data_IF_781176321918
#
_entry.id   IF_781176321918
#
_cell.length_a   1.000
_cell.length_b   1.000
_cell.length_c   1.000
_cell.angle_alpha   90.00
_cell.angle_beta   90.00
_cell.angle_gamma   90.00
#
_symmetry.space_group_name_H-M   'P 1'
#
loop_
_entity.id
_entity.type
_entity.pdbx_description
1 polymer ?
#
# COMPACT_ATOMS: atom_id res chain seq x y z
N UNK A 1 15.82 -4.24 -13.44
CA UNK A 1 14.37 -4.22 -13.40
C UNK A 1 13.08 -2.95 -14.05
N UNK A 2 12.32 -3.12 -14.72
CA UNK A 2 11.42 -1.58 -15.07
C UNK A 2 10.77 -1.46 -14.36
N UNK A 3 10.34 -0.06 -14.43
CA UNK A 3 9.53 0.71 -13.47
C UNK A 3 7.68 0.29 -14.39
N UNK A 4 7.85 -0.59 -15.40
CA UNK A 4 6.40 -0.87 -15.81
C UNK A 4 6.27 -1.98 -15.09
N UNK A 5 7.18 -2.92 -13.77
CA UNK A 5 6.79 -3.65 -12.82
C UNK A 5 6.29 -2.73 -12.26
N UNK A 6 6.34 -1.62 -11.67
CA UNK A 6 5.40 -1.23 -10.65
C UNK A 6 3.50 -0.85 -10.82
N UNK A 7 3.74 -0.51 -12.23
CA UNK A 7 2.09 0.00 -12.89
C UNK A 7 2.01 -1.54 -12.30
N UNK A 8 2.19 -2.66 -13.09
CA UNK A 8 1.44 -4.35 -13.12
C UNK A 8 1.54 -4.31 -11.47
N UNK A 9 2.60 -4.19 -10.33
CA UNK A 9 1.94 -4.61 -9.08
C UNK A 9 1.27 -3.62 -8.60
N UNK A 10 1.32 -2.18 -9.16
CA UNK A 10 0.07 -1.27 -8.13
C UNK A 10 -1.66 -2.25 -8.59
N UNK A 11 -1.67 -2.75 -10.18
CA UNK A 11 -3.01 -3.43 -10.39
C UNK A 11 -3.31 -4.09 -9.56
N UNK A 12 -2.31 -5.17 -8.81
CA UNK A 12 -2.81 -5.66 -7.63
C UNK A 12 -3.44 -5.26 -6.05
N UNK A 13 -3.30 -3.65 -5.73
CA UNK A 13 -4.10 -3.20 -5.05
C UNK A 13 -5.71 -2.87 -5.99
N UNK A 14 -5.65 -3.10 -6.98
CA UNK A 14 -7.36 -3.17 -7.64
C UNK A 14 -8.60 -4.24 -7.01
N UNK A 15 -7.19 -5.07 -7.15
CA UNK A 15 -7.75 -6.62 -6.43
C UNK A 15 -8.12 -6.75 -5.13
N UNK A 16 -7.44 -6.02 -4.07
CA UNK A 16 -7.74 -5.38 -2.77
C UNK A 16 -8.53 -4.57 -2.63
N UNK A 17 -8.88 -4.13 -3.85
CA UNK A 17 -10.41 -2.76 -3.79
C UNK A 17 -11.93 -3.57 -4.15
N UNK A 18 -11.39 -4.70 -5.31
CA UNK A 18 -12.44 -5.40 -5.43
C UNK A 18 -13.38 -6.38 -4.17
N UNK A 19 -11.80 -7.20 -3.43
CA UNK A 19 -11.98 -8.07 -2.42
C UNK A 19 -13.15 -7.19 -1.18
N UNK A 20 -12.17 -5.92 -1.14
CA UNK A 20 -12.97 -5.10 0.03
C UNK A 20 -14.39 -4.85 -0.41
N UNK A 21 -14.87 -4.21 -1.07
CA UNK A 21 -15.97 -4.17 -1.78
C UNK A 21 -16.89 -5.16 -1.65
N UNK A 22 -16.68 -6.76 -1.98
CA UNK A 22 -17.48 -7.58 -1.71
C UNK A 22 -17.52 -8.03 0.03
N UNK A 23 -16.19 -7.69 0.73
CA UNK A 23 -16.48 -8.87 2.24
C UNK A 23 -16.14 -7.44 2.92
N UNK A 24 -16.27 -6.17 3.12
CA UNK A 24 -16.52 -5.06 3.08
C UNK A 24 -18.19 -5.13 4.47
N UNK A 25 -18.18 -5.10 5.53
CA UNK A 25 -19.38 -4.38 6.25
C UNK A 25 -19.80 -3.35 6.06
N UNK A 26 -19.70 -2.45 5.02
CA UNK A 26 -19.77 -1.05 4.53
C UNK A 26 -20.17 -0.10 5.84
N UNK A 27 -19.47 -0.02 6.81
CA UNK A 27 -19.37 1.42 7.47
C UNK A 27 -18.48 2.19 6.91
N UNK A 28 -18.16 3.74 7.95
CA UNK A 28 -17.84 4.77 7.41
C UNK A 28 -16.78 4.78 7.20
N UNK A 29 -15.96 4.29 8.50
CA UNK A 29 -14.41 3.65 8.19
C UNK A 29 -14.33 3.26 6.85
N UNK A 30 -14.86 1.90 6.70
CA UNK A 30 -14.86 0.96 5.54
C UNK A 30 -14.97 1.41 4.14
N UNK A 31 -15.34 2.79 4.07
CA UNK A 31 -15.54 3.72 2.75
C UNK A 31 -14.51 4.69 2.96
N UNK A 32 -14.25 5.26 3.91
CA UNK A 32 -12.94 6.23 4.32
C UNK A 32 -11.80 5.39 3.18
N UNK A 33 -11.31 4.25 4.07
CA UNK A 33 -10.38 3.22 3.85
C UNK A 33 -10.39 2.90 1.97
N UNK A 34 -11.66 2.86 1.51
CA UNK A 34 -11.41 2.31 0.38
C UNK A 34 -11.43 3.47 -0.97
N UNK A 35 -12.12 4.95 0.19
CA UNK A 35 -11.41 6.20 -1.00
C UNK A 35 -10.05 6.28 -0.79
N UNK A 36 -9.81 6.46 -0.08
CA UNK A 36 -7.99 5.73 0.27
C UNK A 36 -7.38 5.45 -0.92
N UNK A 37 -7.54 4.06 -0.37
CA UNK A 37 -6.84 2.93 -1.62
C UNK A 37 -7.25 3.62 -3.32
N UNK A 38 -8.46 3.87 -3.58
CA UNK A 38 -8.73 4.43 -4.64
C UNK A 38 -7.83 5.83 -4.84
N UNK A 39 -7.48 6.54 -3.62
CA UNK A 39 -6.34 7.67 -4.37
C UNK A 39 -5.07 7.35 -4.71
N UNK A 40 -4.66 6.41 -3.49
CA UNK A 40 -3.16 5.51 -3.59
C UNK A 40 -3.11 4.89 -5.29
N UNK A 41 -3.80 3.88 -5.72
CA UNK A 41 -3.77 3.44 -7.07
C UNK A 41 -3.77 4.66 -8.07
N UNK A 42 -4.51 5.41 -7.94
CA UNK A 42 -4.41 6.58 -9.00
C UNK A 42 -3.20 7.19 -8.88
N UNK A 43 -2.98 7.84 -7.60
CA UNK A 43 -1.42 8.73 -7.68
C UNK A 43 -0.36 7.85 -7.93
N UNK A 44 -0.52 6.77 -7.70
CA UNK A 44 0.67 5.46 -7.89
C UNK A 44 0.54 5.38 -9.48
N UNK A 45 -0.18 5.04 -9.98
CA UNK A 45 -0.17 4.71 -11.16
C UNK A 45 0.14 5.89 -12.04
N UNK A 46 -0.23 7.45 -11.51
CA UNK A 46 -0.01 8.50 -12.25
C UNK A 46 1.77 9.18 -12.31
N UNK A 47 2.17 8.70 -10.78
CA UNK A 47 3.91 8.36 -10.73
C UNK A 47 4.50 7.66 -11.73
N UNK A 48 4.44 6.36 -11.56
CA UNK A 48 5.07 5.20 -11.97
C UNK A 48 5.03 5.59 -13.59
N UNK A 49 3.81 5.93 -14.04
CA UNK A 49 3.61 5.86 -15.55
C UNK A 49 5.08 7.26 -15.79
N UNK A 50 5.51 8.02 -15.40
CA UNK A 50 6.48 8.90 -15.52
C UNK A 50 7.89 9.28 -14.41
N UNK A 51 8.04 8.56 -13.45
CA UNK A 51 9.02 8.33 -12.30
C UNK A 51 9.76 9.87 -12.35
N UNK A 52 9.74 10.87 -12.23
CA UNK A 52 10.23 12.30 -11.83
C UNK A 52 10.41 12.20 -10.36
N UNK A 53 12.01 12.33 -10.03
CA UNK A 53 12.29 12.61 -8.62
C UNK A 53 11.91 14.29 -8.11
N UNK A 54 11.22 13.76 -6.93
CA UNK A 54 11.20 14.98 -5.93
C UNK A 54 9.50 15.97 -6.75
N UNK A 55 9.03 15.49 -8.18
CA UNK A 55 8.23 15.95 -8.74
C UNK A 55 6.47 15.58 -7.42
N UNK A 56 5.44 17.26 -7.75
CA UNK A 56 4.75 17.35 -7.14
C UNK A 56 3.86 15.67 -6.91
N UNK A 57 3.90 15.31 -8.18
CA UNK A 57 3.21 13.77 -8.07
C UNK A 57 4.04 12.79 -7.20
N UNK A 58 5.34 12.69 -7.49
CA UNK A 58 5.48 11.71 -6.69
C UNK A 58 5.58 12.34 -4.74
N UNK A 59 5.37 13.63 -4.34
CA UNK A 59 5.44 13.60 -3.24
C UNK A 59 4.00 13.53 -2.67
N UNK A 60 2.92 13.66 -3.99
CA UNK A 60 1.44 13.38 -3.44
C UNK A 60 0.96 12.10 -3.20
N UNK A 61 1.75 11.24 -3.95
CA UNK A 61 1.52 9.37 -3.83
C UNK A 61 2.62 9.04 -2.66
N UNK A 62 3.69 9.70 -2.46
CA UNK A 62 4.29 9.49 -0.91
C UNK A 62 3.51 9.23 0.12
N UNK A 63 2.89 11.03 0.27
CA UNK A 63 1.79 11.59 1.61
C UNK A 63 1.02 10.58 1.22
N UNK A 64 -0.18 10.33 0.33
CA UNK A 64 -1.48 9.59 -0.07
C UNK A 64 -1.20 7.88 0.66
N UNK A 65 0.03 7.27 -0.08
CA UNK A 65 0.61 6.38 0.78
C UNK A 65 0.68 5.87 2.28
N UNK A 66 1.45 6.95 3.03
CA UNK A 66 1.78 6.65 4.31
C UNK A 66 0.37 7.45 4.84
N UNK A 67 -0.70 8.63 4.35
CA UNK A 67 -1.99 8.29 5.17
C UNK A 67 -2.68 6.95 4.83
N UNK A 68 -2.39 6.19 4.20
CA UNK A 68 -3.11 5.12 3.73
C UNK A 68 -2.57 3.80 5.09
N UNK A 69 -1.51 3.69 4.62
CA UNK A 69 -0.79 2.91 5.55
C UNK A 69 -1.42 2.67 7.15
N UNK A 70 -0.94 3.95 7.53
CA UNK A 70 -1.38 4.90 9.25
C UNK A 70 -2.95 4.37 9.12
N UNK A 71 -3.93 4.67 8.02
CA UNK A 71 -5.33 4.62 8.18
C UNK A 71 -6.37 3.32 8.37
N UNK A 72 -5.05 2.06 7.48
CA UNK A 72 -5.35 0.32 7.63
C UNK A 72 -4.69 -0.22 8.69
N UNK A 73 -3.46 0.48 9.04
CA UNK A 73 -3.33 -0.32 10.89
C UNK A 73 -4.06 0.36 11.86
N UNK A 74 -4.66 1.53 11.96
CA UNK A 74 -5.56 1.84 12.80
C UNK A 74 -6.65 1.53 12.73
N UNK A 75 -7.07 1.30 11.32
CA UNK A 75 -8.41 0.18 11.14
C UNK A 75 -8.17 -1.04 11.66
N UNK A 76 -7.34 -1.92 11.80
CA UNK A 76 -7.41 -2.78 11.92
C UNK A 76 -7.29 -3.28 13.33
N UNK A 77 -6.02 -2.35 14.16
CA UNK A 77 -5.94 -2.21 15.51
C UNK A 77 -7.36 -2.23 16.40
N UNK A 78 -7.61 -1.00 16.11
CA UNK A 78 -8.81 -0.52 16.90
C UNK A 78 -10.84 -1.00 16.22
N UNK A 79 -10.34 -1.12 14.74
CA UNK A 79 -11.85 -1.38 15.29
C UNK A 79 -12.10 -3.18 14.35
N UNK A 80 -10.80 -3.57 13.55
CA UNK A 80 -11.10 -4.86 13.28
C UNK A 80 -11.20 -5.91 14.10
N UNK A 81 -12.50 -6.72 14.49
CA UNK A 81 -12.36 -7.27 15.72
C UNK A 81 -11.49 -9.05 15.36
N UNK A 82 -10.29 -9.12 15.43
CA UNK A 82 -9.67 -10.29 15.05
C UNK A 82 -9.79 -10.78 16.19
N UNK A 83 -9.34 -12.47 16.12
CA UNK A 83 -8.49 -13.38 16.94
C UNK A 83 -7.43 -13.18 17.42
N UNK A 84 -6.99 -13.43 18.37
CA UNK A 84 -5.55 -13.10 18.82
C UNK A 84 -4.52 -13.56 17.68
N UNK A 85 -4.54 -14.68 17.15
CA UNK A 85 -3.67 -14.91 15.83
C UNK A 85 -3.70 -14.02 14.92
N UNK A 86 -4.98 -13.57 14.39
CA UNK A 86 -5.12 -12.85 13.31
C UNK A 86 -4.41 -11.03 13.97
N UNK A 87 -4.35 -10.68 15.19
CA UNK A 87 -3.63 -9.56 15.48
C UNK A 87 -2.17 -10.23 14.76
N UNK A 88 -1.85 -11.12 15.29
CA UNK A 88 -0.30 -11.65 14.63
C UNK A 88 0.25 -11.20 13.22
N UNK A 89 -0.71 -11.99 13.16
CA UNK A 89 -0.48 -12.31 11.37
C UNK A 89 -0.70 -10.61 10.68
N UNK A 90 -1.35 -9.72 11.36
CA UNK A 90 -1.57 -7.89 10.87
C UNK A 90 -0.52 -7.29 11.32
N UNK A 91 0.19 -7.78 12.19
CA UNK A 91 1.43 -6.96 12.69
C UNK A 91 2.21 -7.24 11.89
N UNK A 92 2.52 -8.21 11.69
CA UNK A 92 3.82 -9.45 11.05
C UNK A 92 3.96 -8.79 9.50
N UNK A 93 2.69 -8.31 8.69
CA UNK A 93 2.61 -7.94 7.63
C UNK A 93 2.82 -6.16 7.72
N UNK A 94 2.13 -5.82 8.57
CA UNK A 94 2.77 -4.22 8.96
C UNK A 94 4.06 -3.65 8.95
N UNK A 95 4.71 -4.98 9.85
CA UNK A 95 6.40 -4.48 9.93
C UNK A 95 7.10 -4.71 8.50
N UNK A 96 6.56 -5.86 7.57
CA UNK A 96 6.75 -6.19 6.32
C UNK A 96 7.01 -4.74 5.38
N UNK A 97 5.20 -4.23 5.57
CA UNK A 97 5.00 -2.69 4.97
C UNK A 97 6.01 -1.75 5.06
N UNK A 98 6.11 -1.50 6.54
CA UNK A 98 6.78 -0.58 7.03
C UNK A 98 8.11 -0.92 6.17
N UNK A 99 9.25 -1.98 6.33
CA UNK A 99 10.31 -2.40 5.93
C UNK A 99 10.45 -1.82 4.76
N UNK A 100 9.54 -2.45 4.00
CA UNK A 100 9.59 -2.00 2.53
C UNK A 100 9.64 -0.67 1.48
N UNK A 101 8.61 0.12 2.52
CA UNK A 101 8.36 1.40 2.84
C UNK A 101 10.00 2.01 2.90
N UNK A 102 10.75 1.93 4.02
CA UNK A 102 12.09 2.20 4.63
C UNK A 102 13.01 2.01 3.54
N UNK A 103 13.09 0.68 3.47
CA UNK A 103 14.32 0.21 2.24
C UNK A 103 13.87 0.99 0.73
N UNK A 104 12.87 0.91 0.25
CA UNK A 104 12.19 1.61 -0.84
C UNK A 104 12.69 3.21 -0.80
N UNK A 105 12.61 3.84 0.26
CA UNK A 105 12.95 4.84 0.17
C UNK A 105 14.40 5.08 0.39
N UNK A 106 15.10 4.31 1.63
CA UNK A 106 16.69 4.48 1.82
C UNK A 106 17.12 4.28 0.11
N UNK A 107 16.78 3.20 -1.18
CA UNK A 107 17.50 2.81 -2.32
C UNK A 107 17.28 3.91 -3.00
N UNK A 108 15.70 4.61 -2.94
CA UNK A 108 15.63 5.63 -3.69
C UNK A 108 16.52 6.96 -3.53
N UNK A 109 16.80 7.17 -2.49
CA UNK A 109 17.78 8.35 -1.93
C UNK A 109 18.90 7.93 -2.68
N UNK A 110 19.69 7.08 -2.41
CA UNK A 110 21.28 6.79 -3.51
C UNK A 110 21.06 6.94 -4.71
N UNK A 111 19.70 6.04 -5.03
CA UNK A 111 20.18 5.79 -6.58
C UNK A 111 18.62 6.02 -6.90
N UNK A 112 18.22 6.79 -7.73
CA UNK A 112 16.55 7.41 -8.42
C UNK A 112 16.04 5.84 -9.26
N UNK A 113 14.74 5.18 -8.90
CA UNK A 113 14.30 4.44 -10.05
C UNK A 113 15.72 3.18 -9.65
N UNK A 114 16.23 2.68 -9.07
CA UNK A 114 17.19 1.34 -8.93
C UNK A 114 16.53 0.07 -9.11
N UNK A 115 17.09 -0.86 -9.05
CA UNK A 115 16.49 -2.31 -8.94
C UNK A 115 16.22 -2.45 -7.57
N UNK A 116 16.56 -2.18 -6.39
CA UNK A 116 16.86 -2.48 -5.12
C UNK A 116 15.69 -1.31 -4.96
N UNK A 117 15.41 -0.40 -5.05
CA UNK A 117 14.23 0.96 -5.06
C UNK A 117 12.91 0.23 -5.22
N UNK A 118 12.97 -0.07 -7.02
CA UNK A 118 11.48 -1.01 -7.83
C UNK A 118 11.22 -2.39 -7.06
N UNK A 119 12.05 -3.25 -6.57
CA UNK A 119 11.91 -4.15 -5.94
C UNK A 119 11.19 -4.26 -4.20
N UNK A 120 11.45 -3.38 -3.44
CA UNK A 120 10.86 -2.95 -1.71
C UNK A 120 9.58 -1.97 -2.38
N UNK A 121 9.72 -1.29 -3.43
CA UNK A 121 8.34 -0.82 -3.23
C UNK A 121 7.27 -1.69 -4.36
N UNK A 122 7.94 -2.64 -4.89
CA UNK A 122 7.15 -3.60 -5.26
C UNK A 122 6.32 -4.29 -4.53
N UNK A 123 7.65 -5.22 -3.58
CA UNK A 123 7.14 -5.85 -2.30
C UNK A 123 6.04 -5.03 -1.69
N UNK A 124 6.40 -3.95 -1.58
CA UNK A 124 5.23 -3.22 -0.28
C UNK A 124 4.09 -2.78 -1.14
N UNK A 125 3.66 -2.87 -2.01
CA UNK A 125 2.38 -3.29 -2.90
C UNK A 125 1.98 -4.59 -2.65
N UNK A 126 2.80 -5.91 -2.93
CA UNK A 126 2.33 -6.77 -2.57
C UNK A 126 1.95 -7.31 -1.41
N UNK A 127 2.27 -6.23 0.18
CA UNK A 127 1.90 -6.31 1.21
C UNK A 127 0.92 -5.99 1.48
N UNK A 128 0.33 -4.70 1.24
CA UNK A 128 -0.53 -4.36 1.42
C UNK A 128 -1.78 -5.07 0.75
N UNK A 129 -1.74 -5.34 -0.46
CA UNK A 129 -2.39 -6.59 -1.02
C UNK A 129 -2.78 -7.74 -0.27
N UNK A 130 -1.73 -8.16 0.10
CA UNK A 130 -1.98 -9.10 1.00
C UNK A 130 -2.54 -9.14 2.46
N UNK A 131 -2.29 -7.65 3.04
CA UNK A 131 -2.43 -7.00 4.50
C UNK A 131 -4.67 -7.03 3.89
N UNK A 132 -4.59 -6.32 2.66
CA UNK A 132 -6.25 -6.75 2.58
C UNK A 132 -6.96 -7.89 2.53
N UNK A 133 -6.28 -8.63 2.03
CA UNK A 133 -7.02 -10.33 2.17
C UNK A 133 -7.64 -10.31 3.59
N UNK A 134 -6.08 -10.27 4.64
CA UNK A 134 -5.73 -11.16 5.72
C UNK A 134 -6.90 -10.05 6.55
N UNK A 135 -7.31 -8.27 6.56
CA UNK A 135 -8.38 -7.91 7.10
C UNK A 135 -9.67 -8.18 7.09
N UNK A 136 -10.06 -8.68 5.84
CA UNK A 136 -10.83 -9.09 5.10
C UNK A 136 -11.67 -10.09 4.87
N UNK A 137 -11.01 -11.25 4.94
CA UNK A 137 -11.15 -12.39 5.24
C UNK A 137 -12.25 -12.99 6.42
#
# INVERSE_FOLDING_TARGET
MDTAYLCITNFSLFFSLIYFYLHSKKNCYEYFLALILVCIIICSQLFWSNPIQYSLIHQVDALVAKIGIFCFIFYIVFFKKHPWWGCLSAGFITVCIITSFYLSNHFSNIEWCSESHILFHGLMHLFCYVGTFFAFY
#
